data_IF_601409543513
#
_entry.id   IF_601409543513
#
_cell.length_a   1.000
_cell.length_b   1.000
_cell.length_c   1.000
_cell.angle_alpha   90.00
_cell.angle_beta   90.00
_cell.angle_gamma   90.00
#
_symmetry.space_group_name_H-M   'P 1'
#
loop_
_entity.id
_entity.type
_entity.pdbx_description
1 polymer ?
#
# COMPACT_ATOMS: atom_id res chain seq x y z
N UNK A 1 -23.90 12.50 -31.80
CA UNK A 1 -23.68 11.33 -30.35
C UNK A 1 -23.34 11.76 -29.55
N UNK A 2 -23.71 11.34 -28.58
CA UNK A 2 -23.03 11.67 -26.78
C UNK A 2 -21.69 10.41 -26.95
N UNK A 3 -20.68 10.96 -27.69
CA UNK A 3 -19.42 9.91 -26.72
C UNK A 3 -19.08 9.96 -25.62
N UNK A 4 -19.22 8.50 -25.13
CA UNK A 4 -19.32 8.23 -23.39
C UNK A 4 -17.21 8.59 -23.10
N UNK A 5 -17.27 9.81 -22.55
CA UNK A 5 -15.77 9.94 -22.03
C UNK A 5 -15.75 8.74 -20.82
N UNK A 6 -14.82 7.73 -21.50
CA UNK A 6 -14.44 7.00 -20.06
C UNK A 6 -14.13 7.69 -18.68
N UNK A 7 -13.94 6.66 -17.48
CA UNK A 7 -13.75 7.64 -16.28
C UNK A 7 -12.45 7.98 -16.70
N UNK A 8 -12.36 8.97 -15.89
CA UNK A 8 -10.72 8.84 -16.21
C UNK A 8 -10.35 8.43 -14.46
N UNK A 9 -11.10 8.47 -13.53
CA UNK A 9 -10.65 8.08 -12.24
C UNK A 9 -10.99 6.66 -11.97
N UNK A 10 -9.65 5.87 -11.24
CA UNK A 10 -10.22 4.34 -10.98
C UNK A 10 -9.65 4.83 -9.90
N UNK A 11 -10.78 3.58 -8.60
CA UNK A 11 -10.36 3.29 -7.31
C UNK A 11 -9.36 2.32 -7.23
N UNK A 12 -8.97 2.82 -6.31
CA UNK A 12 -6.93 2.08 -6.12
C UNK A 12 -7.10 1.77 -4.58
N UNK A 13 -6.58 0.71 -3.90
CA UNK A 13 -5.68 0.76 -2.40
C UNK A 13 -4.81 0.34 -2.54
N UNK A 14 -3.79 0.22 -1.22
CA UNK A 14 -2.74 0.33 -1.47
C UNK A 14 -2.26 -1.43 -0.92
N UNK A 15 -1.42 -1.71 -1.38
CA UNK A 15 -1.31 -3.37 -2.10
C UNK A 15 -0.89 -4.02 -0.61
N UNK A 16 -0.96 -5.08 0.31
CA UNK A 16 -0.35 -5.79 1.29
C UNK A 16 -0.44 -4.98 2.45
N UNK A 17 -0.88 -3.91 2.63
CA UNK A 17 -1.25 -3.03 4.00
C UNK A 17 -2.80 -3.12 4.15
N UNK A 18 -3.07 -2.88 5.79
CA UNK A 18 -4.38 -2.76 6.09
C UNK A 18 -4.22 -1.63 7.26
N UNK A 19 -5.44 -0.79 7.05
CA UNK A 19 -5.31 0.25 8.39
C UNK A 19 -5.32 -0.71 10.24
N UNK A 20 -5.00 0.41 11.01
CA UNK A 20 -5.17 -0.18 11.87
C UNK A 20 -6.27 -0.27 12.62
N UNK A 21 -7.02 -1.22 13.06
CA UNK A 21 -8.20 -1.66 13.71
C UNK A 21 -9.69 -0.97 14.11
N UNK A 22 -10.81 -0.39 13.59
CA UNK A 22 -11.92 0.50 14.37
C UNK A 22 -11.36 1.11 15.58
N UNK A 23 -11.32 0.61 16.55
CA UNK A 23 -11.09 0.47 18.19
C UNK A 23 -10.09 2.16 18.15
N UNK A 24 -9.63 2.66 17.26
CA UNK A 24 -8.40 3.62 17.27
C UNK A 24 -8.66 4.57 16.39
N UNK A 25 -10.15 5.22 16.07
CA UNK A 25 -10.33 6.07 14.82
C UNK A 25 -9.77 7.02 14.85
N UNK A 26 -8.38 7.28 15.97
CA UNK A 26 -7.16 8.76 15.84
C UNK A 26 -6.39 7.84 14.59
N UNK A 27 -6.19 6.87 14.62
CA UNK A 27 -4.83 6.46 13.64
C UNK A 27 -5.53 6.04 12.26
N UNK A 28 -6.46 5.78 11.90
CA UNK A 28 -7.40 6.06 10.58
C UNK A 28 -7.23 7.11 10.33
N UNK A 29 -7.42 8.30 10.97
CA UNK A 29 -7.93 9.82 10.64
C UNK A 29 -6.60 10.00 10.13
N UNK A 30 -5.41 9.70 11.35
CA UNK A 30 -4.12 10.20 11.10
C UNK A 30 -3.69 9.49 9.94
N UNK A 31 -3.78 8.20 9.47
CA UNK A 31 -3.08 7.48 8.55
C UNK A 31 -3.46 8.50 6.87
N UNK A 32 -5.04 8.46 6.79
CA UNK A 32 -5.97 9.16 6.12
C UNK A 32 -5.07 10.67 5.77
N UNK A 33 -5.02 11.33 6.96
CA UNK A 33 -4.39 12.57 6.73
C UNK A 33 -2.97 12.80 6.08
N UNK A 34 -1.97 11.85 6.27
CA UNK A 34 -1.08 11.15 6.07
C UNK A 34 -0.53 11.23 4.52
N UNK A 35 -1.57 10.19 4.04
CA UNK A 35 -1.69 9.81 2.74
C UNK A 35 -1.83 10.85 2.13
N UNK A 36 -2.97 11.48 2.53
CA UNK A 36 -3.37 12.81 1.43
C UNK A 36 -2.32 13.78 1.57
N UNK A 37 -1.37 14.13 2.37
CA UNK A 37 -0.28 14.62 2.37
C UNK A 37 0.75 14.18 1.31
N UNK A 38 1.00 12.95 1.23
CA UNK A 38 1.85 12.38 0.24
C UNK A 38 1.44 12.43 -0.88
N UNK A 39 0.21 12.49 -1.24
CA UNK A 39 -0.44 11.94 -2.77
C UNK A 39 -1.24 12.96 -3.26
N UNK A 40 -1.83 13.45 -2.85
CA UNK A 40 -2.88 14.91 -3.02
C UNK A 40 -2.01 15.99 -4.22
N UNK A 41 -2.34 16.06 -5.39
CA UNK A 41 -2.09 17.52 -6.20
C UNK A 41 -0.62 16.92 -6.31
N UNK A 42 -0.08 15.82 -6.34
CA UNK A 42 1.33 15.27 -6.76
C UNK A 42 1.62 14.31 -7.85
N UNK A 43 2.78 14.23 -8.89
CA UNK A 43 2.45 12.94 -9.46
C UNK A 43 3.42 11.76 -8.85
N UNK A 44 2.27 10.60 -8.90
CA UNK A 44 3.27 9.34 -7.97
C UNK A 44 2.94 8.41 -8.83
N UNK A 45 4.43 7.31 -9.23
CA UNK A 45 4.03 6.34 -9.93
C UNK A 45 3.42 5.26 -9.31
N UNK A 46 2.58 4.45 -9.67
CA UNK A 46 1.89 3.40 -9.24
C UNK A 46 2.13 2.40 -10.21
N UNK A 47 2.31 0.87 -9.06
CA UNK A 47 2.51 -0.50 -9.53
C UNK A 47 1.50 -1.02 -9.10
N UNK A 48 0.79 -2.00 -10.50
CA UNK A 48 -0.49 -2.73 -10.24
C UNK A 48 0.24 -4.32 -9.50
N UNK A 49 -0.77 -4.80 -8.62
CA UNK A 49 -0.44 -6.09 -8.36
C UNK A 49 -1.53 -7.00 -8.29
N UNK A 50 -2.72 -6.52 -8.65
CA UNK A 50 -3.89 -7.20 -8.96
C UNK A 50 -5.40 -6.41 -8.65
N UNK A 51 -6.07 -7.19 -8.41
CA UNK A 51 -7.65 -6.63 -7.91
C UNK A 51 -7.97 -7.44 -6.71
N UNK A 52 -8.79 -6.34 -5.53
CA UNK A 52 -9.22 -6.81 -4.79
C UNK A 52 -10.86 -7.41 -5.05
N UNK A 53 -12.01 -8.05 -4.16
CA UNK A 53 -12.95 -8.26 -4.16
C UNK A 53 -13.96 -7.26 -4.78
N UNK A 54 -13.35 -6.10 -4.53
CA UNK A 54 -14.75 -5.12 -4.99
C UNK A 54 -14.19 -4.52 -6.08
N UNK A 55 -13.26 -5.16 -6.91
CA UNK A 55 -12.55 -4.73 -8.39
C UNK A 55 -11.65 -3.33 -8.63
N UNK A 56 -11.03 -3.32 -7.14
CA UNK A 56 -10.45 -1.83 -6.89
C UNK A 56 -8.93 -2.20 -7.40
N UNK A 57 -8.04 -1.55 -7.85
CA UNK A 57 -6.54 -2.04 -7.91
C UNK A 57 -5.86 -2.03 -6.68
N UNK A 58 -5.02 -3.14 -6.60
CA UNK A 58 -4.23 -2.87 -5.95
C UNK A 58 -2.71 -2.58 -6.14
N UNK A 59 -2.44 -1.20 -5.46
CA UNK A 59 -1.36 -0.65 -5.78
C UNK A 59 0.16 -0.48 -4.88
N UNK A 60 1.12 -0.54 -5.41
CA UNK A 60 2.12 0.29 -4.89
C UNK A 60 2.75 1.74 -5.09
N UNK A 61 2.62 2.43 -4.17
CA UNK A 61 2.70 4.28 -4.97
C UNK A 61 3.96 4.67 -4.88
N UNK A 62 4.36 5.32 -4.82
CA UNK A 62 5.61 6.13 -5.08
C UNK A 62 5.75 7.34 -5.22
N UNK A 63 6.43 8.35 -5.09
CA UNK A 63 6.82 9.85 -5.43
C UNK A 63 7.55 9.70 -6.15
N UNK A 64 7.75 10.94 -7.76
CA UNK A 64 8.67 10.92 -7.83
C UNK A 64 10.11 11.22 -7.48
N UNK A 65 11.08 10.18 -7.75
CA UNK A 65 12.32 10.33 -7.35
C UNK A 65 12.41 9.48 -6.06
N UNK A 66 11.22 9.05 -4.96
CA UNK A 66 11.50 8.39 -4.18
C UNK A 66 11.91 6.66 -4.28
N UNK A 67 12.36 6.09 -3.59
CA UNK A 67 12.83 4.63 -3.52
C UNK A 67 11.97 4.02 -2.65
N UNK A 68 11.94 4.83 -1.73
CA UNK A 68 10.51 4.20 -1.08
C UNK A 68 9.03 4.40 -0.71
N UNK A 69 8.04 3.10 -1.05
CA UNK A 69 6.55 3.51 -1.14
C UNK A 69 6.14 4.35 -0.27
N UNK A 70 4.84 5.35 -0.46
CA UNK A 70 4.01 5.67 0.35
C UNK A 70 3.70 4.64 0.98
N UNK A 71 3.22 3.36 1.00
CA UNK A 71 3.13 2.56 2.22
C UNK A 71 4.07 2.15 3.35
N UNK A 72 5.16 2.01 2.91
CA UNK A 72 6.87 2.02 3.45
C UNK A 72 6.68 3.40 4.55
N UNK A 73 6.54 4.54 4.05
CA UNK A 73 6.30 5.83 4.92
C UNK A 73 5.49 5.42 5.71
N UNK A 74 4.26 5.08 5.66
CA UNK A 74 2.98 5.30 6.38
C UNK A 74 3.26 3.81 7.54
N UNK A 75 4.22 3.07 7.06
CA UNK A 75 4.26 1.62 8.38
C UNK A 75 5.42 2.83 9.14
N UNK A 76 6.54 3.22 8.25
CA UNK A 76 7.33 3.73 9.72
C UNK A 76 6.75 4.55 10.38
N UNK A 77 5.70 5.24 10.19
CA UNK A 77 4.99 6.14 11.21
C UNK A 77 3.91 5.15 12.01
N UNK A 78 4.16 3.91 12.11
CA UNK A 78 3.64 3.39 12.57
C UNK A 78 1.40 3.71 12.18
N UNK A 79 1.47 4.12 11.23
CA UNK A 79 0.11 4.55 11.29
C UNK A 79 -1.20 3.42 10.55
N UNK A 80 -0.36 2.59 9.61
CA UNK A 80 -1.24 1.14 9.11
C UNK A 80 0.32 0.02 9.59
N UNK A 81 -0.48 -1.33 9.08
CA UNK A 81 -0.33 -2.36 9.17
C UNK A 81 0.40 -3.00 8.48
N UNK A 82 0.98 -4.08 8.31
CA UNK A 82 1.33 -5.43 6.78
C UNK A 82 -0.12 -5.81 7.08
N UNK A 83 -0.69 -6.43 5.83
CA UNK A 83 -1.66 -7.02 5.36
C UNK A 83 -1.27 -8.83 5.94
N UNK A 84 -1.59 -9.24 7.25
CA UNK A 84 -1.05 -11.01 7.00
C UNK A 84 -2.01 -12.27 5.81
N UNK A 85 -3.03 -11.41 5.44
CA UNK A 85 -3.78 -11.97 4.08
C UNK A 85 -2.94 -11.98 2.83
N UNK A 86 -2.85 -10.29 2.88
CA UNK A 86 -1.71 -10.33 1.36
C UNK A 86 -0.70 -11.07 1.67
N UNK A 87 0.19 -11.05 2.73
CA UNK A 87 1.19 -11.76 2.73
C UNK A 87 1.49 -12.87 2.20
N UNK A 88 0.54 -13.84 3.11
CA UNK A 88 0.25 -14.97 2.26
C UNK A 88 -0.01 -15.09 1.16
N UNK A 89 -0.85 -14.40 0.50
CA UNK A 89 -1.47 -14.65 -1.11
C UNK A 89 -0.03 -14.35 -1.55
N UNK A 90 0.83 -13.35 -1.82
CA UNK A 90 2.25 -13.31 -2.17
C UNK A 90 3.45 -14.31 -2.53
N UNK A 91 3.37 -14.60 -0.80
CA UNK A 91 4.04 -15.56 -0.63
C UNK A 91 3.82 -17.34 -1.54
N UNK A 92 2.28 -17.49 -1.30
CA UNK A 92 1.82 -18.67 -2.31
C UNK A 92 1.92 -18.51 -3.90
N UNK A 93 1.76 -17.40 -4.60
CA UNK A 93 2.20 -17.34 -5.53
C UNK A 93 3.55 -16.88 -6.16
N UNK A 94 4.37 -16.86 -4.88
CA UNK A 94 6.11 -16.83 -5.10
C UNK A 94 6.19 -18.64 -5.41
N UNK A 95 5.99 -18.88 -5.01
CA UNK A 95 5.92 -20.65 -4.70
C UNK A 95 5.43 -21.51 -5.63
N UNK A 96 4.54 -20.67 -6.14
CA UNK A 96 3.72 -21.31 -7.53
C UNK A 96 4.39 -20.56 -9.38
N UNK A 97 5.69 -19.89 -8.46
CA UNK A 97 5.96 -19.04 -10.02
C UNK A 97 5.33 -18.41 -10.90
N UNK A 98 4.48 -17.97 -10.45
CA UNK A 98 3.62 -16.80 -10.63
C UNK A 98 4.12 -15.76 -11.28
N UNK A 99 3.92 -14.91 -12.64
CA UNK A 99 4.92 -13.78 -12.97
C UNK A 99 4.47 -12.43 -11.60
N UNK A 100 5.77 -11.51 -11.49
CA UNK A 100 5.66 -10.32 -11.55
C UNK A 100 5.07 -10.84 -9.81
N UNK A 101 5.63 -12.34 -9.07
CA UNK A 101 5.19 -12.33 -7.73
C UNK A 101 6.68 -12.13 -6.95
N UNK A 102 7.64 -12.12 -7.76
CA UNK A 102 9.03 -12.34 -7.01
C UNK A 102 9.58 -10.36 -6.29
N UNK A 103 8.97 -9.74 -7.59
CA UNK A 103 8.86 -8.24 -7.62
C UNK A 103 7.40 -7.67 -6.38
N UNK A 104 6.39 -8.86 -6.24
CA UNK A 104 5.53 -8.82 -4.93
C UNK A 104 6.43 -8.83 -3.95
N UNK A 105 7.16 -9.95 -3.90
CA UNK A 105 7.76 -10.05 -2.88
C UNK A 105 9.05 -9.30 -2.23
N UNK A 106 9.69 -8.55 -3.13
CA UNK A 106 10.69 -7.26 -2.58
C UNK A 106 9.88 -6.45 -2.05
N UNK A 107 8.50 -5.90 -2.23
CA UNK A 107 7.62 -5.35 -1.62
C UNK A 107 7.61 -5.52 -0.61
N UNK A 108 6.70 -6.65 -0.41
CA UNK A 108 6.75 -7.15 0.82
C UNK A 108 7.71 -6.87 2.13
N UNK A 109 8.69 -7.57 1.44
CA UNK A 109 10.00 -7.96 2.31
C UNK A 109 10.56 -6.21 2.65
N UNK A 110 10.35 -5.24 2.11
CA UNK A 110 10.58 -3.62 1.89
C UNK A 110 9.60 -3.08 3.40
N UNK A 111 8.25 -3.25 3.50
CA UNK A 111 7.27 -3.46 3.79
C UNK A 111 7.90 -3.54 5.53
N UNK A 112 8.14 -5.02 5.14
CA UNK A 112 8.22 -5.91 6.21
C UNK A 112 9.82 -4.74 7.26
N UNK A 113 10.52 -4.67 6.54
CA UNK A 113 11.78 -3.82 6.92
C UNK A 113 11.10 -2.27 7.60
N UNK A 114 10.60 -2.14 6.97
CA UNK A 114 9.64 -0.42 7.18
C UNK A 114 9.26 -0.69 8.62
N UNK A 115 8.41 -1.94 8.88
CA UNK A 115 7.36 -2.06 10.28
C UNK A 115 8.65 -2.29 11.24
N UNK A 116 9.82 -3.23 10.78
CA UNK A 116 10.54 -3.64 12.00
C UNK A 116 11.51 -1.93 12.55
N UNK A 117 11.90 -1.42 11.38
CA UNK A 117 12.17 -0.29 12.00
C UNK A 117 11.40 0.63 12.67
N UNK A 118 9.90 1.14 12.45
CA UNK A 118 9.23 1.38 13.07
C UNK A 118 8.90 0.70 14.78
N UNK A 119 9.02 -0.35 14.51
CA UNK A 119 8.82 -1.07 16.22
C UNK A 119 10.40 -1.10 16.98
N UNK A 120 11.19 -0.72 16.64
CA UNK A 120 12.59 -0.74 17.42
C UNK A 120 13.18 0.21 17.20
N UNK A 121 12.32 1.48 16.73
CA UNK A 121 12.22 2.97 17.11
C UNK A 121 11.09 3.40 18.37
N UNK A 122 10.30 2.50 18.27
CA UNK A 122 9.01 3.19 19.94
C UNK A 122 8.02 3.70 19.11
N UNK A 123 7.85 4.14 17.53
CA UNK A 123 6.93 4.80 16.97
C UNK A 123 5.74 3.94 16.86
N UNK A 124 4.60 5.10 17.95
CA UNK A 124 3.62 4.90 18.06
C UNK A 124 2.79 3.39 18.35
N UNK A 125 3.17 3.43 19.80
CA UNK A 125 3.02 1.94 20.30
C UNK A 125 1.58 1.73 20.83
#
# INVERSE_FOLDING_TARGET
AVTSVAPLARKCRLAFVRAKAPHADDFAHAAAVELSGLILGREVTMRVHGRDTDNSLLVSAFRAGDTESIAETLLGHGLIRISKTGLRAVRKRAAAGAPGADTDLQIVEALLAAQERARSGRIAQ
#
